data_IF_087855182302
#
_entry.id   IF_087855182302
#
_cell.length_a   1.000
_cell.length_b   1.000
_cell.length_c   1.000
_cell.angle_alpha   90.00
_cell.angle_beta   90.00
_cell.angle_gamma   90.00
#
_symmetry.space_group_name_H-M   'P 1'
#
loop_
_entity.id
_entity.type
_entity.pdbx_description
1 polymer ?
#
# COMPACT_ATOMS: atom_id res chain seq x y z
N UNK A 1 5.84 -18.67 -3.83
CA UNK A 1 4.47 -17.77 -3.98
C UNK A 1 3.03 -18.94 -4.29
N UNK A 2 3.17 -18.68 -6.02
CA UNK A 2 2.15 -19.23 -6.75
C UNK A 2 1.81 -20.96 -6.06
N UNK A 3 2.80 -21.52 -6.58
CA UNK A 3 2.77 -23.28 -5.50
C UNK A 3 2.29 -23.37 -4.23
N UNK A 4 2.75 -22.09 -3.17
CA UNK A 4 2.20 -21.97 -1.75
C UNK A 4 1.03 -21.59 -1.68
N UNK A 5 0.15 -20.77 -2.45
CA UNK A 5 -0.96 -20.44 -2.50
C UNK A 5 -2.42 -21.52 -3.45
N UNK A 6 -1.55 -22.48 -3.73
CA UNK A 6 -2.49 -23.13 -5.26
C UNK A 6 -3.19 -22.17 -6.14
N UNK A 7 -2.31 -21.48 -5.94
CA UNK A 7 -2.65 -20.65 -7.64
C UNK A 7 -1.34 -20.34 -8.73
N UNK A 8 -1.78 -20.24 -9.96
CA UNK A 8 -1.21 -19.84 -10.90
C UNK A 8 -0.44 -18.38 -10.73
N UNK A 9 0.48 -18.35 -11.92
CA UNK A 9 1.17 -17.04 -11.27
C UNK A 9 0.31 -16.13 -12.04
N UNK A 10 -0.35 -16.01 -12.79
CA UNK A 10 -0.94 -15.00 -13.33
C UNK A 10 -2.28 -14.79 -12.15
N UNK A 11 -2.82 -15.28 -11.86
CA UNK A 11 -4.07 -15.29 -10.71
C UNK A 11 -3.19 -14.61 -9.74
N UNK A 12 -1.82 -14.82 -9.18
CA UNK A 12 -1.36 -14.27 -8.29
C UNK A 12 -0.83 -12.78 -8.22
N UNK A 13 -0.90 -12.09 -9.89
CA UNK A 13 0.16 -11.05 -9.99
C UNK A 13 -1.28 -10.23 -10.01
N UNK A 14 -2.49 -10.51 -10.33
CA UNK A 14 -4.15 -9.76 -10.22
C UNK A 14 -4.19 -10.10 -9.15
N UNK A 15 -4.05 -11.14 -8.26
CA UNK A 15 -4.29 -10.50 -6.30
C UNK A 15 -3.55 -9.78 -5.62
N UNK A 16 -2.05 -9.86 -6.04
CA UNK A 16 -0.69 -9.00 -5.25
C UNK A 16 -1.92 -7.17 -6.25
N UNK A 17 -1.53 -6.98 -7.14
CA UNK A 17 -2.20 -5.99 -7.99
C UNK A 17 -3.24 -5.39 -7.05
N UNK A 18 -4.49 -6.04 -6.67
CA UNK A 18 -5.82 -5.72 -6.04
C UNK A 18 -5.41 -5.34 -4.37
N UNK A 19 -4.23 -6.47 -4.12
CA UNK A 19 -4.10 -5.74 -2.75
C UNK A 19 -3.18 -4.54 -2.10
N UNK A 20 -2.34 -4.33 -3.38
CA UNK A 20 -1.44 -2.98 -3.59
C UNK A 20 -2.30 -2.26 -3.85
N UNK A 21 -3.49 -1.92 -4.90
CA UNK A 21 -4.44 -0.86 -4.49
C UNK A 21 -5.05 -0.62 -2.80
N UNK A 22 -5.90 -1.66 -2.86
CA UNK A 22 -6.57 -1.42 -1.11
C UNK A 22 -5.63 -0.79 -0.48
N UNK A 23 -4.30 -1.55 -0.01
CA UNK A 23 -3.39 -1.46 0.89
C UNK A 23 -3.15 0.19 0.45
N UNK A 24 -2.85 0.74 -0.57
CA UNK A 24 -2.68 2.14 -0.83
C UNK A 24 -3.86 3.12 -0.89
N UNK A 25 -5.01 3.01 -0.60
CA UNK A 25 -6.49 3.30 -0.46
C UNK A 25 -6.67 3.44 1.08
N UNK A 26 -6.63 2.25 1.81
CA UNK A 26 -6.42 2.17 3.35
C UNK A 26 -5.04 3.50 3.77
N UNK A 27 -4.16 3.23 3.51
CA UNK A 27 -2.89 3.87 4.08
C UNK A 27 -2.94 5.08 3.94
N UNK A 28 -3.54 5.53 2.56
CA UNK A 28 -3.95 7.29 2.10
C UNK A 28 -5.05 7.53 3.30
N UNK A 29 -6.08 6.84 3.43
CA UNK A 29 -7.01 7.14 4.41
C UNK A 29 -6.88 7.62 5.77
N UNK A 30 -5.74 6.50 6.49
CA UNK A 30 -5.10 6.37 7.78
C UNK A 30 -3.79 7.63 8.05
N UNK A 31 -3.65 8.31 6.95
CA UNK A 31 -2.70 9.04 7.40
C UNK A 31 -3.28 10.51 6.82
N UNK A 32 -4.70 10.57 6.10
CA UNK A 32 -5.75 11.77 5.91
C UNK A 32 -6.07 12.16 7.30
N UNK A 33 -5.94 11.21 8.05
CA UNK A 33 -6.81 11.36 10.25
C UNK A 33 -5.49 11.60 10.97
N UNK A 34 -4.17 11.78 10.44
CA UNK A 34 -3.30 11.94 11.17
C UNK A 34 -2.34 13.45 11.04
N UNK A 35 -2.66 13.69 9.65
CA UNK A 35 -2.13 15.35 8.93
C UNK A 35 -2.71 16.06 9.29
N UNK A 36 -2.29 17.17 9.68
CA UNK A 36 -2.97 18.75 10.27
C UNK A 36 -3.97 19.27 8.98
N UNK A 37 -3.53 19.06 7.91
CA UNK A 37 -4.15 19.10 6.12
C UNK A 37 -4.25 18.39 5.34
N UNK A 38 -5.19 18.06 4.10
CA UNK A 38 -5.47 16.74 3.15
C UNK A 38 -4.57 17.08 2.19
N UNK A 39 -3.65 18.39 1.94
CA UNK A 39 -2.48 18.49 1.14
C UNK A 39 -1.02 17.78 1.77
N UNK A 40 -1.02 17.05 3.04
CA UNK A 40 -0.21 16.74 3.54
C UNK A 40 0.33 15.16 3.32
N UNK A 41 -0.82 14.85 2.94
CA UNK A 41 -1.07 12.90 2.85
C UNK A 41 0.41 12.61 1.75
N UNK A 42 0.53 13.12 0.72
CA UNK A 42 1.70 12.76 -0.15
C UNK A 42 2.95 12.78 0.41
N UNK A 43 3.05 13.73 0.80
CA UNK A 43 4.27 13.96 1.60
C UNK A 43 4.42 13.29 2.66
N UNK A 44 4.13 12.84 3.89
CA UNK A 44 3.72 12.27 4.45
C UNK A 44 3.75 10.51 4.45
N UNK A 45 3.56 9.94 3.48
CA UNK A 45 3.51 9.02 2.61
C UNK A 45 4.91 8.93 2.35
N UNK A 46 5.57 10.00 1.97
CA UNK A 46 7.15 9.83 0.80
C UNK A 46 7.90 9.79 2.47
N UNK A 47 7.75 10.51 3.48
CA UNK A 47 8.17 10.30 4.69
C UNK A 47 8.23 8.82 5.12
N UNK A 48 7.32 8.40 5.26
CA UNK A 48 6.99 7.40 6.37
C UNK A 48 7.56 6.17 5.57
N UNK A 49 7.99 5.74 4.21
CA UNK A 49 8.70 4.93 3.27
C UNK A 49 10.03 5.52 3.62
N UNK A 50 10.81 6.71 3.90
CA UNK A 50 11.73 6.71 3.55
C UNK A 50 12.31 6.57 5.40
N UNK A 51 11.75 6.56 6.08
CA UNK A 51 11.63 5.82 7.69
C UNK A 51 12.11 4.83 7.98
N UNK A 52 10.78 3.87 7.11
CA UNK A 52 10.57 2.52 7.32
C UNK A 52 12.10 1.86 6.54
N UNK A 53 12.76 2.59 5.10
CA UNK A 53 13.72 1.99 4.41
C UNK A 53 14.96 1.62 4.25
N UNK A 54 15.00 1.57 6.02
CA UNK A 54 16.42 1.14 6.35
C UNK A 54 17.16 -0.36 6.65
#
# INVERSE_FOLDING_TARGET
>A
LAATLGMGEGAVRVALHRLRRRYRERLRAEIAETVETPEEVDDEIRHLFESLGR
#
